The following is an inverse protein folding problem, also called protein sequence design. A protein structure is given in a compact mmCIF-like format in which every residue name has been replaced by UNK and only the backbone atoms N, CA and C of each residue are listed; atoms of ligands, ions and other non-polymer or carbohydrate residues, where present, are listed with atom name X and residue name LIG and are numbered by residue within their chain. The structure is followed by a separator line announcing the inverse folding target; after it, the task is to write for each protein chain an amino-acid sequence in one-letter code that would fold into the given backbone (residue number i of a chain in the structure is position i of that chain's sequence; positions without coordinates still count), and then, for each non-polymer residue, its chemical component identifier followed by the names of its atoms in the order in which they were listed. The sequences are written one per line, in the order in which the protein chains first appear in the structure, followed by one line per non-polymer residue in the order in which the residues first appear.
data_IF_861485450263
#
_entry.id   IF_861485450263
#
_cell.length_a   1.000
_cell.length_b   1.000
_cell.length_c   1.000
_cell.angle_alpha   90.00
_cell.angle_beta   90.00
_cell.angle_gamma   90.00
#
_symmetry.space_group_name_H-M   'P 1'
#
loop_
_entity.id
_entity.type
_entity.pdbx_description
1 polymer ?
#
# COMPACT_ATOMS: atom_id res chain seq x y z
N UNK A 1 -18.11 -23.87 6.35
CA UNK A 1 -18.28 -22.22 6.48
C UNK A 1 -17.10 -21.66 6.19
N UNK A 2 -17.11 -20.57 5.20
CA UNK A 2 -15.51 -19.99 4.63
C UNK A 2 -15.33 -18.66 5.45
N UNK A 3 -14.73 -18.81 6.68
CA UNK A 3 -15.09 -17.31 7.51
C UNK A 3 -14.10 -16.45 6.38
N UNK A 4 -14.65 -15.55 5.73
CA UNK A 4 -14.17 -14.45 5.05
C UNK A 4 -13.14 -13.53 6.35
N UNK A 5 -12.18 -13.75 6.58
CA UNK A 5 -11.51 -12.68 7.54
C UNK A 5 -11.38 -11.61 6.67
N UNK A 6 -12.27 -10.90 7.16
CA UNK A 6 -12.24 -9.38 6.34
C UNK A 6 -11.01 -8.72 6.20
N UNK A 7 -10.16 -8.14 6.32
CA UNK A 7 -9.16 -7.69 6.70
C UNK A 7 -9.26 -6.12 7.04
N UNK A 8 -9.25 -6.19 8.45
CA UNK A 8 -9.56 -5.23 9.48
C UNK A 8 -8.45 -3.89 9.52
N UNK A 9 -8.95 -3.21 8.98
CA UNK A 9 -7.93 -1.48 9.35
C UNK A 9 -7.53 -1.18 10.51
N UNK A 10 -6.76 -1.51 10.79
CA UNK A 10 -6.41 -1.21 12.24
C UNK A 10 -6.11 0.09 13.33
N UNK A 11 -7.05 0.61 11.77
CA UNK A 11 -7.02 2.03 12.27
C UNK A 11 -8.63 2.46 12.21
N UNK A 12 -9.12 3.31 13.44
CA UNK A 12 -10.53 3.37 13.97
C UNK A 12 -11.21 4.24 12.83
N UNK A 13 -10.55 5.00 12.37
CA UNK A 13 -11.07 6.08 11.25
C UNK A 13 -11.49 5.70 10.17
N UNK A 14 -10.68 4.65 9.45
CA UNK A 14 -11.13 3.97 8.36
C UNK A 14 -11.19 2.56 8.23
N UNK A 15 -12.26 2.57 7.16
CA UNK A 15 -13.03 1.08 6.87
C UNK A 15 -12.15 0.32 6.37
N UNK A 16 -11.70 -0.85 6.17
CA UNK A 16 -10.87 -1.48 5.09
C UNK A 16 -11.61 -1.45 3.81
N UNK A 17 -12.31 -1.21 3.06
CA UNK A 17 -12.32 -1.01 2.12
C UNK A 17 -11.91 0.20 1.72
N UNK A 18 -11.62 1.54 2.67
CA UNK A 18 -11.17 2.77 2.41
C UNK A 18 -10.04 2.31 2.52
N UNK A 19 -9.24 1.83 3.05
CA UNK A 19 -7.70 1.19 2.79
C UNK A 19 -7.32 0.53 1.34
N UNK A 20 -8.26 -0.29 1.10
CA UNK A 20 -8.00 -0.71 -0.16
C UNK A 20 -8.37 -0.18 -0.81
N UNK A 21 -8.92 1.25 -1.18
CA UNK A 21 -9.31 2.36 -2.25
C UNK A 21 -8.02 2.58 -2.20
N UNK A 22 -7.10 2.66 -1.33
CA UNK A 22 -5.96 3.86 -0.77
C UNK A 22 -4.80 3.77 -1.03
N UNK A 23 -4.95 2.32 -1.10
CA UNK A 23 -4.18 1.02 -1.40
C UNK A 23 -3.77 0.95 -3.10
N UNK A 24 -4.93 0.69 -3.78
CA UNK A 24 -5.03 0.73 -5.46
C UNK A 24 -4.68 2.27 -5.82
N UNK A 25 -4.83 3.33 -5.49
CA UNK A 25 -4.34 4.43 -5.82
C UNK A 25 -3.02 4.60 -5.59
N UNK A 26 -2.42 4.19 -4.02
CA UNK A 26 -0.54 4.11 -3.75
C UNK A 26 -0.23 3.59 -5.26
N UNK A 27 -0.71 2.27 -5.59
CA UNK A 27 -0.06 1.33 -6.41
C UNK A 27 0.44 2.33 -7.66
N UNK A 28 -1.44 2.78 -7.96
CA UNK A 28 -1.49 3.58 -9.11
C UNK A 28 -0.55 4.77 -9.17
N UNK A 29 0.12 5.41 -8.50
CA UNK A 29 1.36 6.49 -8.02
C UNK A 29 2.68 6.18 -8.63
N UNK A 30 2.38 4.89 -7.91
CA UNK A 30 3.91 4.31 -7.70
C UNK A 30 4.41 4.03 -9.17
N UNK A 31 3.34 3.33 -10.25
CA UNK A 31 3.60 3.17 -11.17
C UNK A 31 3.87 4.36 -12.30
N UNK A 32 3.17 4.97 -12.23
CA UNK A 32 3.21 6.31 -13.09
C UNK A 32 4.42 7.37 -12.10
N UNK A 33 5.27 7.32 -11.43
CA UNK A 33 6.31 7.62 -10.75
C UNK A 33 7.15 7.05 -11.63
N UNK A 34 7.58 5.90 -11.20
CA UNK A 34 8.28 4.70 -11.89
C UNK A 34 8.71 4.78 -13.60
N UNK A 35 7.47 5.33 -14.55
CA UNK A 35 7.50 5.72 -15.56
C UNK A 35 8.16 7.01 -16.02
N UNK A 36 7.88 7.88 -15.17
CA UNK A 36 8.48 9.12 -14.76
C UNK A 36 10.24 8.91 -14.58
N UNK A 37 10.58 7.78 -13.64
CA UNK A 37 11.76 7.99 -13.44
C UNK A 37 11.65 8.69 -11.84
N UNK A 38 11.15 8.89 -11.19
CA UNK A 38 11.11 10.09 -10.16
C UNK A 38 11.12 8.90 -8.89
N UNK A 39 12.42 8.72 -8.67
CA UNK A 39 12.22 7.78 -7.31
C UNK A 39 12.49 8.69 -5.69
N UNK A 40 11.96 9.24 -5.97
CA UNK A 40 11.20 10.58 -5.12
C UNK A 40 10.11 10.09 -4.74
N UNK A 41 9.20 10.23 -5.48
CA UNK A 41 7.99 10.26 -5.63
C UNK A 41 7.81 8.68 -5.22
N UNK A 42 8.38 7.50 -6.06
CA UNK A 42 8.13 6.12 -5.94
C UNK A 42 8.70 5.66 -4.88
N UNK A 43 9.96 6.19 -3.50
CA UNK A 43 9.99 5.99 -2.53
C UNK A 43 8.43 6.68 -1.77
N UNK A 44 8.00 7.78 -1.79
CA UNK A 44 6.78 8.26 -1.01
C UNK A 44 5.91 7.55 -1.28
N UNK A 45 5.10 7.27 -2.60
CA UNK A 45 4.32 5.69 -2.68
C UNK A 45 4.88 4.31 -1.68
N UNK A 46 6.01 4.02 -2.39
CA UNK A 46 6.34 2.70 -1.33
C UNK A 46 5.89 2.80 -0.20
N UNK A 47 6.53 3.61 0.72
CA UNK A 47 6.04 3.99 1.61
C UNK A 47 4.44 3.53 2.27
N UNK A 48 3.99 4.55 1.91
CA UNK A 48 2.65 4.55 1.59
C UNK A 48 2.23 3.03 1.72
N UNK A 49 2.22 2.54 0.41
CA UNK A 49 1.73 1.00 0.46
C UNK A 49 2.29 0.40 1.69
N UNK A 50 3.59 0.13 2.09
CA UNK A 50 3.75 -1.01 3.48
C UNK A 50 3.12 -0.34 4.72
N UNK A 51 2.34 1.00 4.47
CA UNK A 51 1.47 1.24 5.85
C UNK A 51 0.03 1.05 5.36
N UNK A 52 0.29 1.37 4.19
CA UNK A 52 -1.50 0.55 4.28
C UNK A 52 -1.60 -0.44 4.06
N UNK A 53 -0.75 -1.25 3.62
CA UNK A 53 -0.47 -2.79 4.18
C UNK A 53 -0.62 -3.60 5.20
N UNK A 54 0.43 -2.71 6.30
CA UNK A 54 0.49 -3.25 7.93
C UNK A 54 -0.97 -3.04 8.01
N UNK A 55 -1.84 -1.70 8.04
CA UNK A 55 -3.35 -0.97 8.46
C UNK A 55 -4.06 -2.39 8.37
N UNK A 56 -3.87 -3.20 6.84
CA UNK A 56 -4.63 -3.95 6.28
C UNK A 56 -4.43 -5.49 6.96
N UNK A 57 -3.31 -5.73 7.68
CA UNK A 57 -2.50 -6.77 8.33
C UNK A 57 -2.36 -8.04 6.89
N UNK A 58 -1.83 -7.02 5.80
CA UNK A 58 -1.23 -8.07 4.59
C UNK A 58 0.23 -7.73 4.12
N UNK A 59 1.01 -8.85 3.84
CA UNK A 59 2.19 -8.60 3.30
C UNK A 59 2.67 -7.49 2.73
N UNK A 60 3.81 -6.74 3.82
CA UNK A 60 4.50 -5.54 2.99
C UNK A 60 5.17 -5.63 1.66
N UNK A 61 4.41 -5.22 0.52
CA UNK A 61 5.36 -4.82 -1.03
C UNK A 61 6.87 -5.26 -0.54
N UNK A 62 7.89 -5.22 -1.16
CA UNK A 62 9.16 -5.39 -1.50
C UNK A 62 9.26 -4.41 -2.65
N UNK A 63 9.66 -3.34 -2.44
CA UNK A 63 10.45 -2.51 -3.56
C UNK A 63 12.33 -2.34 -3.96
N UNK A 64 12.67 -3.63 -4.58
CA UNK A 64 14.02 -3.63 -4.62
C UNK A 64 14.43 -2.38 -5.38
N UNK A 65 13.98 -2.15 -6.40
CA UNK A 65 14.02 -0.91 -6.93
C UNK A 65 14.49 0.09 -6.64
N UNK A 66 14.23 0.38 -4.95
CA UNK A 66 13.94 1.39 -4.34
C UNK A 66 15.61 1.47 -3.10
N UNK A 67 15.75 0.28 -2.81
CA UNK A 67 16.67 -0.76 -1.05
C UNK A 67 16.10 -0.48 -0.27
N UNK A 68 14.81 -0.48 -0.17
CA UNK A 68 13.44 -0.10 0.83
C UNK A 68 13.65 -1.51 1.47
N UNK A 69 14.26 -2.13 2.26
CA UNK A 69 14.25 -3.30 2.90
C UNK A 69 13.29 -3.01 4.39
#
# INVERSE_FOLDING_TARGET
MYQVVQPQSNNPNYTAGQTWGALKKAWRGYKIAKVQSDHAKMAEYAKKIRTLQGDLGVKKAEFPELNLS
#
